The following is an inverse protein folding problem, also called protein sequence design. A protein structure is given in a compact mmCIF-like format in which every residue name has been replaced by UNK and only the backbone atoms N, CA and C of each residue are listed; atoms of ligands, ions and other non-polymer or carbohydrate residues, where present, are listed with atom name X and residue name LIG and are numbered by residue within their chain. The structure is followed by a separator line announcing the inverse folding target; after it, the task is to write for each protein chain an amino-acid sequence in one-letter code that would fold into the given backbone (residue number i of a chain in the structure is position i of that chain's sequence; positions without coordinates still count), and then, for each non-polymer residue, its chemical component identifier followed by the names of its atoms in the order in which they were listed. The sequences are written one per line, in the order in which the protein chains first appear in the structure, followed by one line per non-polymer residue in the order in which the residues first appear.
data_IF_542536053033
#
_entry.id   IF_542536053033
#
_cell.length_a   1.000
_cell.length_b   1.000
_cell.length_c   1.000
_cell.angle_alpha   90.00
_cell.angle_beta   90.00
_cell.angle_gamma   90.00
#
_symmetry.space_group_name_H-M   'P 1'
#
loop_
_entity.id
_entity.type
_entity.pdbx_description
1 polymer ?
#
# COMPACT_ATOMS: atom_id res chain seq x y z
N UNK A 1 24.15 10.89 3.55
CA UNK A 1 25.20 10.08 4.57
C UNK A 1 24.98 9.84 5.94
N UNK A 2 24.08 10.03 6.77
CA UNK A 2 23.02 9.77 8.24
C UNK A 2 24.10 10.28 8.70
N UNK A 3 24.19 11.64 8.80
CA UNK A 3 24.55 12.36 10.01
C UNK A 3 23.55 12.95 10.87
N UNK A 4 23.48 13.16 11.96
CA UNK A 4 22.45 13.62 13.02
C UNK A 4 22.07 15.07 12.95
N UNK A 5 21.11 15.63 13.02
CA UNK A 5 21.01 17.04 13.02
C UNK A 5 21.05 17.71 11.92
N UNK A 6 21.18 17.68 10.56
CA UNK A 6 21.50 18.45 9.54
C UNK A 6 20.11 18.79 8.96
N UNK A 7 18.64 18.49 9.06
CA UNK A 7 17.91 18.85 8.70
C UNK A 7 16.22 18.74 9.54
N UNK A 8 16.67 17.31 10.55
CA UNK A 8 16.01 17.52 11.35
C UNK A 8 16.45 17.06 12.76
N UNK A 9 16.41 17.67 14.18
CA UNK A 9 17.01 16.84 15.46
C UNK A 9 17.28 15.55 15.59
N UNK A 10 18.08 15.04 15.75
CA UNK A 10 18.42 13.51 16.11
C UNK A 10 19.22 12.80 14.54
N UNK A 11 18.64 11.15 14.43
CA UNK A 11 19.30 10.38 13.28
C UNK A 11 18.20 9.79 12.58
N UNK A 12 17.84 10.16 11.50
CA UNK A 12 16.74 9.36 10.59
C UNK A 12 16.76 7.78 11.08
N UNK A 13 15.52 7.26 11.29
CA UNK A 13 15.53 6.49 11.31
C UNK A 13 15.34 5.53 10.14
N UNK A 14 15.02 6.11 8.97
CA UNK A 14 15.52 5.33 7.49
C UNK A 14 15.86 6.35 6.26
N UNK A 15 16.23 6.41 5.46
CA UNK A 15 15.67 7.01 4.24
C UNK A 15 15.12 6.16 2.63
N UNK A 16 14.08 6.68 2.62
CA UNK A 16 13.06 6.66 2.05
C UNK A 16 13.49 6.52 0.31
N UNK A 17 13.64 6.20 -0.45
CA UNK A 17 14.29 6.41 -1.99
C UNK A 17 13.17 6.09 -2.62
N UNK A 18 13.08 7.38 -3.36
CA UNK A 18 12.38 7.91 -4.47
C UNK A 18 12.77 7.92 -5.49
N UNK A 19 11.79 7.22 -6.53
CA UNK A 19 12.00 7.42 -8.26
C UNK A 19 12.10 9.45 -8.28
N UNK A 20 13.34 9.92 -8.16
CA UNK A 20 13.02 11.58 -8.75
C UNK A 20 13.16 11.46 -10.35
N UNK A 21 11.67 12.20 -11.05
CA UNK A 21 11.72 12.57 -12.28
C UNK A 21 13.08 13.25 -13.28
N UNK A 22 13.52 13.98 -12.60
CA UNK A 22 14.57 14.82 -12.90
C UNK A 22 16.01 14.91 -12.41
N UNK A 23 16.27 14.45 -11.63
CA UNK A 23 17.48 14.56 -10.96
C UNK A 23 18.14 13.34 -10.00
N UNK A 24 17.89 12.37 -10.70
CA UNK A 24 18.18 10.65 -10.32
C UNK A 24 17.18 10.90 -9.05
N UNK A 25 17.55 9.15 -8.26
CA UNK A 25 17.05 9.11 -6.87
C UNK A 25 17.09 9.73 -6.01
N UNK A 26 16.15 10.20 -5.06
CA UNK A 26 15.90 11.44 -3.65
C UNK A 26 16.10 9.84 -2.67
N UNK A 27 16.19 10.85 -1.77
CA UNK A 27 15.83 9.75 -0.43
C UNK A 27 15.45 11.09 0.40
N UNK A 28 14.33 10.99 1.14
CA UNK A 28 13.73 11.72 2.01
C UNK A 28 13.86 10.43 3.56
N UNK A 29 14.47 11.93 4.48
CA UNK A 29 14.48 11.28 5.86
C UNK A 29 12.57 10.77 5.98
N UNK A 30 13.18 9.47 7.04
CA UNK A 30 12.16 9.31 7.40
C UNK A 30 12.36 9.36 9.48
N UNK A 31 11.65 9.69 9.92
CA UNK A 31 12.52 10.63 11.10
C UNK A 31 11.14 9.35 12.44
N UNK A 32 11.44 9.45 13.35
CA UNK A 32 10.92 9.31 14.77
C UNK A 32 9.42 10.00 14.76
N UNK A 33 9.53 11.25 14.97
CA UNK A 33 8.33 11.86 15.04
C UNK A 33 7.10 11.97 13.37
N UNK A 34 8.00 11.77 11.91
CA UNK A 34 7.62 10.98 10.88
C UNK A 34 6.45 10.04 10.89
N UNK A 35 7.24 9.09 11.47
CA UNK A 35 6.59 7.23 11.16
C UNK A 35 4.91 7.32 11.60
N UNK A 36 4.72 8.09 12.74
CA UNK A 36 3.00 8.01 13.36
C UNK A 36 2.43 8.63 12.37
N UNK A 37 2.51 9.24 11.52
CA UNK A 37 1.87 9.85 10.21
C UNK A 37 1.74 8.71 9.19
N UNK A 38 2.43 8.12 8.84
CA UNK A 38 2.26 7.32 7.45
C UNK A 38 1.35 6.29 8.60
N UNK A 39 1.90 5.52 9.49
CA UNK A 39 1.35 4.21 10.14
C UNK A 39 -0.40 5.01 10.51
N UNK A 40 -0.53 6.09 11.55
CA UNK A 40 -2.06 6.47 11.84
C UNK A 40 -3.11 6.76 10.74
N UNK A 41 -2.34 7.32 9.50
CA UNK A 41 -3.61 7.59 8.61
C UNK A 41 -3.85 6.36 7.68
N UNK A 42 -2.85 5.46 7.53
CA UNK A 42 -3.30 4.45 6.77
C UNK A 42 -4.46 3.07 7.91
N UNK A 43 -3.64 3.06 8.99
CA UNK A 43 -4.86 2.85 10.03
C UNK A 43 -6.73 3.76 10.03
N UNK A 44 -6.62 5.12 9.99
CA UNK A 44 -7.22 5.69 9.93
C UNK A 44 -8.30 6.15 8.76
N UNK A 45 -7.54 5.39 7.16
CA UNK A 45 -8.45 5.24 6.60
C UNK A 45 -9.58 3.87 6.14
N UNK A 46 -8.47 2.54 6.84
CA UNK A 46 -9.92 1.90 7.28
C UNK A 46 -10.94 1.76 7.94
N UNK A 47 -10.41 2.65 9.27
CA UNK A 47 -11.19 2.98 10.36
C UNK A 47 -12.38 3.85 9.77
N UNK A 48 -11.99 4.40 8.76
CA UNK A 48 -13.55 5.74 8.34
C UNK A 48 -14.00 4.51 6.94
N UNK A 49 -13.42 3.97 6.24
CA UNK A 49 -14.43 2.98 6.10
C UNK A 49 -15.52 1.75 6.39
N UNK A 50 -14.64 1.32 7.68
CA UNK A 50 -15.97 0.67 8.32
C UNK A 50 -16.91 2.15 9.55
N UNK A 51 -16.48 2.77 9.60
CA UNK A 51 -17.41 3.93 10.24
C UNK A 51 -18.13 4.58 9.12
N UNK A 52 -18.13 4.62 7.85
CA UNK A 52 -18.56 5.07 6.87
C UNK A 52 -19.77 3.50 6.09
N UNK A 53 -19.59 2.75 6.12
CA UNK A 53 -20.42 1.53 5.86
C UNK A 53 -20.78 0.75 6.57
N UNK A 54 -20.42 0.83 8.43
CA UNK A 54 -20.56 -0.28 9.18
C UNK A 54 -20.07 -1.47 8.60
N UNK A 55 -18.86 -1.88 7.91
CA UNK A 55 -18.50 -3.20 7.16
C UNK A 55 -16.82 -2.77 7.48
N UNK A 56 -16.54 -4.23 8.79
CA UNK A 56 -15.12 -4.83 9.44
C UNK A 56 -15.27 -6.53 8.42
N UNK A 57 -15.80 -6.77 7.53
CA UNK A 57 -15.77 -8.27 7.00
C UNK A 57 -14.28 -8.12 6.50
N UNK A 58 -13.19 -7.35 5.88
CA UNK A 58 -11.98 -7.37 5.84
C UNK A 58 -10.92 -8.20 6.52
N UNK A 59 -11.14 -7.98 7.97
CA UNK A 59 -10.35 -8.40 8.96
C UNK A 59 -10.66 -10.06 9.28
N UNK A 60 -11.73 -10.40 8.64
CA UNK A 60 -12.27 -11.98 8.97
C UNK A 60 -10.95 -12.61 8.17
N UNK A 61 -10.51 -12.51 7.51
CA UNK A 61 -9.85 -13.33 5.92
C UNK A 61 -8.25 -12.64 5.96
N UNK A 62 -7.83 -13.15 5.07
CA UNK A 62 -6.77 -12.96 4.43
C UNK A 62 -6.54 -11.63 3.59
N UNK A 63 -5.30 -10.76 3.85
CA UNK A 63 -5.07 -9.26 3.05
C UNK A 63 -3.68 -9.38 2.25
N UNK A 64 -4.13 -8.96 1.13
CA UNK A 64 -3.11 -8.95 0.31
C UNK A 64 -2.32 -7.31 -0.17
N UNK A 65 -1.05 -7.47 0.45
CA UNK A 65 -0.09 -5.93 0.21
C UNK A 65 0.54 -6.08 -0.83
N UNK A 66 0.43 -5.94 -2.34
CA UNK A 66 1.15 -5.81 -3.91
C UNK A 66 2.16 -4.70 -3.48
N UNK A 67 3.42 -4.80 -3.10
CA UNK A 67 4.19 -3.66 -2.71
C UNK A 67 6.03 -3.79 -3.21
N UNK A 68 6.69 -3.34 -3.16
CA UNK A 68 8.11 -3.33 -3.50
C UNK A 68 8.91 -4.74 -2.43
N UNK A 69 9.82 -4.78 -3.21
CA UNK A 69 10.60 -5.42 -1.91
C UNK A 69 10.71 -5.14 -0.18
N UNK A 70 10.11 -6.00 0.84
CA UNK A 70 10.58 -5.01 2.07
C UNK A 70 12.13 -5.26 2.20
N UNK A 71 12.99 -5.44 1.46
CA UNK A 71 14.23 -5.43 2.16
C UNK A 71 15.13 -3.91 2.39
N UNK A 72 15.75 -3.98 3.22
CA UNK A 72 16.43 -2.84 3.68
C UNK A 72 17.76 -2.60 3.27
N UNK A 73 18.70 -2.18 2.18
CA UNK A 73 19.74 -1.71 2.36
C UNK A 73 20.06 -0.73 3.62
N UNK A 74 21.81 -0.48 3.67
CA UNK A 74 22.06 0.73 4.19
C UNK A 74 22.75 1.30 3.84
N UNK A 75 22.70 2.74 4.38
CA UNK A 75 23.72 3.87 4.19
C UNK A 75 24.95 3.13 4.32
N UNK A 76 26.09 4.36 3.99
CA UNK A 76 27.51 4.20 4.47
C UNK A 76 27.32 4.42 6.01
N UNK A 77 26.28 5.96 6.62
CA UNK A 77 26.65 6.11 7.58
C UNK A 77 25.24 5.17 8.54
N UNK A 78 25.15 4.23 8.09
CA UNK A 78 24.54 2.43 8.74
C UNK A 78 23.06 2.94 8.81
N UNK A 79 22.59 4.11 8.41
CA UNK A 79 20.79 4.20 8.10
C UNK A 79 20.59 3.45 7.50
N UNK A 80 18.95 2.62 7.96
CA UNK A 80 18.33 1.72 7.25
C UNK A 80 17.90 2.64 5.67
N UNK A 81 18.19 1.89 4.46
CA UNK A 81 17.40 2.53 3.14
C UNK A 81 16.53 1.73 2.33
N UNK A 82 15.48 1.83 1.80
CA UNK A 82 14.59 1.20 0.77
C UNK A 82 13.38 2.47 0.67
N UNK A 83 12.32 1.36 0.02
CA UNK A 83 11.17 1.94 -0.65
C UNK A 83 10.20 2.67 0.65
N UNK A 84 9.19 3.64 0.38
CA UNK A 84 8.01 3.39 1.91
C UNK A 84 7.51 2.28 1.34
N UNK A 85 6.92 1.82 0.67
CA UNK A 85 5.79 0.66 1.20
C UNK A 85 6.67 -0.28 1.94
N UNK A 86 8.33 -1.20 1.50
CA UNK A 86 8.92 -1.94 2.00
C UNK A 86 9.39 -1.49 3.72
N UNK A 87 9.81 0.04 4.03
CA UNK A 87 9.65 0.12 5.55
C UNK A 87 8.41 0.04 6.18
N UNK A 88 7.62 0.59 5.19
CA UNK A 88 6.00 0.45 6.63
C UNK A 88 5.78 -1.04 6.69
N UNK A 89 6.29 -1.62 6.11
CA UNK A 89 6.01 -3.13 6.08
C UNK A 89 6.61 -3.75 7.08
N UNK A 90 7.77 -3.00 7.48
CA UNK A 90 8.43 -3.79 9.11
C UNK A 90 7.58 -3.22 10.32
N UNK A 91 6.45 -2.32 10.71
CA UNK A 91 5.96 -1.63 10.97
C UNK A 91 4.24 -1.86 11.31
N UNK A 92 4.49 -3.11 10.67
CA UNK A 92 2.32 -3.57 10.78
C UNK A 92 3.04 -4.32 11.84
N UNK A 93 1.50 -4.04 12.59
CA UNK A 93 1.32 -4.61 14.00
C UNK A 93 1.02 -6.65 13.91
N UNK A 94 1.67 -6.70 15.17
CA UNK A 94 1.81 -8.59 14.81
C UNK A 94 0.08 -8.85 14.48
N UNK A 95 -0.69 -8.63 15.13
CA UNK A 95 -1.96 -9.11 15.32
C UNK A 95 -2.22 -8.96 13.52
N UNK A 96 -2.17 -8.00 12.87
CA UNK A 96 -2.17 -8.20 11.83
C UNK A 96 -1.37 -9.12 10.36
N UNK A 97 -0.11 -9.32 10.96
CA UNK A 97 0.86 -10.19 10.45
C UNK A 97 0.15 -11.40 10.13
N UNK A 98 -0.82 -11.99 10.75
CA UNK A 98 -1.00 -13.38 10.78
C UNK A 98 -2.03 -13.65 9.65
N UNK A 99 -2.95 -12.43 9.18
CA UNK A 99 -4.02 -12.69 8.32
C UNK A 99 -3.23 -11.88 6.53
N UNK A 100 -1.98 -11.34 7.16
CA UNK A 100 -1.03 -10.92 5.84
C UNK A 100 -0.45 -11.72 4.80
N UNK A 101 -0.74 -11.60 3.27
CA UNK A 101 0.12 -12.34 2.50
C UNK A 101 0.67 -10.93 1.52
N UNK A 102 1.62 -11.58 0.20
CA UNK A 102 1.97 -12.60 0.43
C UNK A 102 3.45 -12.58 1.48
N UNK A 103 3.69 -14.06 1.69
CA UNK A 103 4.73 -14.24 2.89
C UNK A 103 6.01 -13.31 2.76
N UNK A 104 6.66 -13.36 3.27
CA UNK A 104 7.66 -11.83 3.57
C UNK A 104 8.66 -12.69 2.51
N UNK A 105 9.32 -13.83 2.02
CA UNK A 105 9.90 -14.74 1.43
C UNK A 105 9.56 -14.07 -0.19
N UNK A 106 8.03 -14.08 -0.16
CA UNK A 106 7.68 -14.01 -1.55
C UNK A 106 7.64 -12.18 -1.94
N UNK A 107 7.85 -11.23 -1.27
CA UNK A 107 7.57 -10.22 -0.98
C UNK A 107 9.18 -9.77 -1.12
N UNK A 108 9.90 -10.46 -0.80
CA UNK A 108 11.38 -10.16 -1.35
C UNK A 108 11.28 -10.37 -2.45
N UNK A 109 10.84 -11.28 -3.61
CA UNK A 109 11.37 -11.05 -4.78
C UNK A 109 11.49 -9.51 -5.52
N UNK A 110 12.66 -9.78 -5.93
CA UNK A 110 13.14 -8.15 -6.79
C UNK A 110 12.14 -8.12 -8.55
N UNK A 111 12.37 -9.31 -9.47
CA UNK A 111 11.69 -9.37 -10.45
C UNK A 111 10.00 -9.76 -9.90
N UNK A 112 9.64 -8.48 -10.81
CA UNK A 112 8.10 -8.21 -10.65
C UNK A 112 7.14 -9.74 -11.00
N UNK A 113 7.27 -10.12 -12.17
CA UNK A 113 6.81 -10.83 -12.99
C UNK A 113 6.79 -12.21 -12.46
N UNK A 114 7.76 -12.64 -11.94
CA UNK A 114 8.68 -14.05 -10.70
C UNK A 114 7.64 -13.64 -9.70
N UNK A 115 7.61 -12.30 -8.94
CA UNK A 115 6.95 -12.36 -7.91
C UNK A 115 5.70 -12.75 -7.96
N UNK A 116 4.68 -11.58 -9.21
CA UNK A 116 3.30 -11.82 -9.01
C UNK A 116 2.44 -13.97 -9.36
N UNK A 117 3.54 -13.78 -10.04
CA UNK A 117 3.30 -15.65 -10.62
C UNK A 117 3.42 -16.12 -9.20
N UNK A 118 4.73 -15.74 -8.07
CA UNK A 118 4.99 -16.74 -6.40
C UNK A 118 3.58 -16.18 -5.75
N UNK A 119 3.08 -14.93 -5.83
CA UNK A 119 1.89 -14.63 -5.18
C UNK A 119 0.48 -15.24 -5.67
N UNK A 120 0.56 -15.58 -7.24
CA UNK A 120 -0.60 -16.24 -7.20
C UNK A 120 -0.30 -17.87 -6.99
N UNK A 121 0.45 -18.27 -6.69
CA UNK A 121 0.41 -19.45 -6.27
C UNK A 121 0.27 -19.67 -4.63
N UNK A 122 0.84 -18.45 -3.88
CA UNK A 122 0.59 -18.79 -2.87
C UNK A 122 -0.95 -18.35 -1.96
N UNK A 123 -1.50 -17.32 -2.83
CA UNK A 123 -2.45 -16.99 -2.25
C UNK A 123 -3.97 -17.81 -3.32
N UNK A 124 -4.19 -18.28 -4.38
CA UNK A 124 -4.94 -18.47 -4.96
C UNK A 124 -6.00 -19.76 -4.27
N UNK A 125 -5.66 -20.02 -3.13
CA UNK A 125 -6.90 -20.74 -2.05
C UNK A 125 -7.37 -20.29 -1.20
N UNK A 126 -6.68 -19.02 -0.47
CA UNK A 126 -7.16 -18.36 0.33
C UNK A 126 -8.08 -17.74 0.37
N UNK A 127 -8.85 -17.21 1.74
CA UNK A 127 -9.98 -16.28 2.24
C UNK A 127 -9.62 -15.18 2.13
N UNK A 128 -9.40 -14.66 0.29
CA UNK A 128 -9.22 -13.38 0.38
C UNK A 128 -10.13 -12.18 0.50
N UNK A 129 -9.83 -11.32 1.34
CA UNK A 129 -11.35 -10.32 1.43
C UNK A 129 -10.84 -8.75 1.46
N UNK A 130 -9.19 -8.22 1.56
CA UNK A 130 -9.03 -7.36 1.13
C UNK A 130 -8.13 -7.31 0.73
N UNK A 131 -7.52 -6.82 -0.66
CA UNK A 131 -6.49 -6.17 -1.88
C UNK A 131 -6.19 -5.13 -1.65
N UNK A 132 -4.68 -4.78 -1.89
CA UNK A 132 -3.87 -3.28 -1.62
C UNK A 132 -2.70 -3.23 -2.37
N UNK A 133 -2.63 -2.64 -3.01
CA UNK A 133 -1.62 -2.06 -3.95
C UNK A 133 -1.77 -1.02 -5.31
N UNK A 134 -1.08 -0.60 -5.96
CA UNK A 134 -1.41 0.06 -7.18
C UNK A 134 -2.27 -0.29 -7.92
N UNK A 135 -3.24 0.58 -8.70
CA UNK A 135 -4.25 -0.13 -9.71
C UNK A 135 -3.37 -1.31 -10.68
N UNK A 136 -2.36 -0.64 -11.04
CA UNK A 136 -1.65 -1.57 -12.51
C UNK A 136 -0.89 -3.34 -12.23
N UNK A 137 -0.38 -2.89 -10.66
CA UNK A 137 -0.06 -4.03 -9.98
C UNK A 137 -0.99 -5.20 -9.49
N UNK A 138 -2.04 -4.59 -9.10
CA UNK A 138 -3.15 -5.61 -8.99
C UNK A 138 -3.59 -5.74 -9.86
N UNK A 139 -4.02 -5.13 -11.25
CA UNK A 139 -4.60 -5.34 -12.45
C UNK A 139 -3.81 -6.94 -12.82
N UNK A 140 -2.61 -6.76 -12.90
CA UNK A 140 -1.52 -7.88 -13.12
C UNK A 140 -1.79 -8.96 -12.75
N UNK A 141 -1.72 -8.65 -11.20
CA UNK A 141 -2.26 -9.92 -10.30
C UNK A 141 -3.46 -10.49 -10.62
N UNK A 142 -4.62 -9.95 -10.98
CA UNK A 142 -5.55 -10.14 -10.96
C UNK A 142 -5.97 -10.77 -12.34
N UNK A 143 -4.94 -10.46 -13.33
CA UNK A 143 -5.17 -11.27 -14.56
C UNK A 143 -4.25 -12.74 -14.39
N UNK A 144 -2.84 -12.63 -14.19
CA UNK A 144 -2.40 -13.99 -13.51
C UNK A 144 -3.03 -14.44 -12.62
N UNK A 145 -3.63 -14.41 -11.86
CA UNK A 145 -4.63 -15.15 -10.99
C UNK A 145 -5.55 -15.89 -11.96
N UNK A 146 -6.54 -15.26 -13.27
CA UNK A 146 -7.85 -15.82 -13.64
C UNK A 146 -6.97 -16.86 -14.73
N UNK A 147 -5.51 -16.78 -15.02
CA UNK A 147 -4.88 -17.79 -16.17
C UNK A 147 -4.44 -18.72 -15.06
N UNK A 148 -3.91 -18.44 -14.08
CA UNK A 148 -3.67 -19.59 -13.31
C UNK A 148 -4.29 -20.41 -13.04
N UNK A 149 -5.49 -20.18 -12.38
CA UNK A 149 -7.16 -21.10 -11.92
C UNK A 149 -7.91 -21.00 -13.06
N UNK A 150 -7.99 -20.77 -14.33
CA UNK A 150 -9.00 -21.23 -15.49
C UNK A 150 -10.45 -20.41 -15.36
N UNK A 151 -10.58 -19.52 -14.19
CA UNK A 151 -11.97 -18.74 -13.98
C UNK A 151 -11.77 -17.59 -14.94
N UNK A 152 -13.60 -17.48 -15.07
CA UNK A 152 -13.64 -16.36 -15.40
C UNK A 152 -13.01 -15.06 -15.11
N UNK A 153 -14.03 -15.07 -13.22
CA UNK A 153 -14.23 -14.20 -12.95
C UNK A 153 -13.42 -13.89 -11.23
N UNK A 154 -12.46 -12.40 -10.80
CA UNK A 154 -12.13 -13.16 -9.69
C UNK A 154 -12.60 -13.21 -8.36
N UNK A 155 -14.31 -12.81 -8.41
CA UNK A 155 -15.24 -13.29 -7.59
C UNK A 155 -15.46 -15.18 -7.72
N UNK A 156 -15.36 -16.05 -8.87
CA UNK A 156 -15.23 -17.11 -8.42
C UNK A 156 -14.06 -17.37 -7.90
N UNK A 157 -12.76 -16.88 -7.56
CA UNK A 157 -11.73 -17.40 -6.84
C UNK A 157 -12.16 -17.29 -5.68
N UNK A 158 -12.41 -15.62 -5.02
CA UNK A 158 -12.28 -14.82 -3.55
C UNK A 158 -13.71 -14.34 -3.65
N UNK A 159 -14.69 -15.48 -3.51
CA UNK A 159 -16.43 -15.25 -3.52
C UNK A 159 -16.65 -13.93 -2.00
N UNK A 160 -15.40 -13.63 -1.42
CA UNK A 160 -15.28 -13.15 -0.22
C UNK A 160 -14.60 -11.89 0.07
N UNK A 161 -13.72 -11.07 -1.15
CA UNK A 161 -13.50 -10.40 -1.66
C UNK A 161 -14.08 -9.04 -1.49
N UNK A 162 -14.06 -7.76 -0.25
CA UNK A 162 -14.86 -7.09 -0.41
C UNK A 162 -14.10 -5.54 0.06
N UNK A 163 -12.89 -5.55 -0.43
CA UNK A 163 -11.79 -4.28 -0.18
C UNK A 163 -10.94 -3.99 -0.95
N UNK A 164 -10.99 -3.34 -1.77
CA UNK A 164 -10.06 -2.89 -2.65
C UNK A 164 -8.95 -1.20 -1.95
N UNK A 165 -7.95 -1.57 -1.40
CA UNK A 165 -6.82 0.10 -1.20
C UNK A 165 -6.22 0.41 -1.99
N UNK A 166 -6.02 1.57 -2.68
CA UNK A 166 -5.49 1.44 -3.43
C UNK A 166 -4.72 3.23 -3.71
N UNK A 167 -3.47 3.65 -4.08
CA UNK A 167 -3.13 4.77 -4.20
C UNK A 167 -1.80 4.92 -5.22
N UNK A 168 -1.55 5.65 -5.53
CA UNK A 168 -0.30 6.42 -6.12
C UNK A 168 -0.83 6.99 -7.83
N UNK A 169 -1.70 6.14 -8.16
CA UNK A 169 -2.51 7.21 -9.73
C UNK A 169 -4.20 7.33 -9.20
N UNK A 170 -4.86 7.46 -10.10
CA UNK A 170 -5.77 8.19 -10.35
C UNK A 170 -6.86 6.76 -11.02
N UNK A 171 -7.77 5.88 -10.08
CA UNK A 171 -8.32 4.62 -10.17
C UNK A 171 -8.95 5.04 -11.72
N UNK A 172 -9.36 5.56 -12.29
CA UNK A 172 -10.53 6.03 -12.95
C UNK A 172 -10.26 5.09 -14.58
N UNK A 173 -9.08 5.77 -14.96
CA UNK A 173 -8.02 4.85 -16.38
C UNK A 173 -8.70 3.32 -15.91
N UNK A 174 -8.59 2.48 -14.87
CA UNK A 174 -8.89 1.05 -15.04
C UNK A 174 -10.22 0.22 -14.24
N UNK A 175 -10.70 1.26 -14.24
CA UNK A 175 -12.23 1.53 -13.73
C UNK A 175 -12.70 0.05 -14.25
N UNK A 176 -13.04 0.20 -15.43
CA UNK A 176 -13.63 -0.91 -16.59
C UNK A 176 -13.26 -2.01 -16.44
N UNK A 177 -11.88 -2.24 -16.60
CA UNK A 177 -10.74 -3.67 -16.88
C UNK A 177 -11.02 -4.22 -15.13
N UNK A 178 -11.08 -3.28 -14.24
CA UNK A 178 -11.40 -4.12 -12.82
C UNK A 178 -12.48 -4.48 -12.45
N UNK A 179 -13.82 -3.97 -13.25
CA UNK A 179 -15.27 -4.52 -13.40
C UNK A 179 -15.02 -5.79 -14.07
N UNK A 180 -14.58 -5.61 -15.58
CA UNK A 180 -14.65 -6.97 -16.06
C UNK A 180 -13.36 -8.32 -15.33
N UNK A 181 -12.71 -8.34 -15.03
CA UNK A 181 -11.70 -9.06 -14.08
C UNK A 181 -12.24 -9.42 -12.70
N UNK A 182 -12.51 -8.54 -12.12
CA UNK A 182 -13.34 -8.60 -11.06
C UNK A 182 -14.92 -9.82 -11.07
N UNK A 183 -15.89 -9.06 -11.89
CA UNK A 183 -17.41 -9.54 -12.39
C UNK A 183 -18.09 -8.61 -11.44
N UNK A 184 -18.04 -7.87 -10.39
CA UNK A 184 -18.71 -7.11 -9.83
C UNK A 184 -17.91 -5.83 -9.29
N UNK A 185 -18.61 -4.59 -8.78
CA UNK A 185 -17.95 -3.13 -8.41
C UNK A 185 -17.75 -3.50 -7.16
N UNK A 186 -16.43 -3.59 -6.72
CA UNK A 186 -15.96 -3.94 -5.48
C UNK A 186 -15.32 -2.28 -4.89
N UNK A 187 -16.28 -2.23 -3.26
CA UNK A 187 -15.64 -0.67 -2.23
C UNK A 187 -14.04 -0.93 -2.45
N UNK A 188 -13.85 1.12 -2.34
CA UNK A 188 -13.03 1.28 -2.62
C UNK A 188 -11.90 2.13 -1.73
N UNK A 189 -11.00 2.31 -1.45
CA UNK A 189 -10.10 3.03 -0.45
C UNK A 189 -9.64 3.90 -1.20
N UNK A 190 -9.12 4.80 -1.65
CA UNK A 190 -8.47 5.69 -1.88
C UNK A 190 -7.26 6.45 -1.29
N UNK A 191 -6.06 6.59 -1.38
CA UNK A 191 -4.71 7.00 -0.50
C UNK A 191 -3.82 7.46 -1.04
N UNK A 192 -3.66 8.60 -0.43
CA UNK A 192 -2.37 9.78 -1.04
C UNK A 192 -1.38 9.73 -0.40
N UNK A 193 -0.60 8.02 -0.24
CA UNK A 193 0.96 8.41 0.07
C UNK A 193 2.13 8.60 -0.18
N UNK A 194 2.82 9.61 0.06
CA UNK A 194 4.04 10.08 -0.15
C UNK A 194 5.21 10.09 0.68
N UNK A 195 6.37 9.62 0.17
CA UNK A 195 7.77 9.55 1.14
C UNK A 195 7.80 10.74 2.20
N UNK A 196 7.50 11.39 1.81
CA UNK A 196 7.09 12.97 2.67
C UNK A 196 6.37 13.06 3.69
N UNK A 197 5.10 12.42 3.51
CA UNK A 197 4.28 11.93 4.46
C UNK A 197 3.32 11.62 3.51
N UNK A 198 2.26 10.77 4.88
CA UNK A 198 0.97 10.21 4.01
C UNK A 198 -0.46 12.06 3.80
N UNK A 199 -0.40 12.12 2.96
CA UNK A 199 -1.17 13.62 2.81
C UNK A 199 -2.41 13.70 2.78
N UNK A 200 -3.19 12.64 2.20
CA UNK A 200 -4.81 12.02 2.48
C UNK A 200 -4.94 11.00 2.32
N UNK A 201 -6.12 11.03 2.59
CA UNK A 201 -6.77 9.25 2.50
C UNK A 201 -8.63 9.64 1.63
N UNK A 202 -9.33 8.85 1.06
CA UNK A 202 -10.83 8.46 0.99
C UNK A 202 -11.51 8.14 2.34
N UNK A 203 -12.15 8.70 2.76
CA UNK A 203 -12.89 8.94 4.48
C UNK A 203 -13.82 8.23 4.39
N UNK A 204 -14.63 8.80 3.23
CA UNK A 204 -16.35 8.20 2.87
C UNK A 204 -16.65 7.71 1.66
N UNK A 205 -17.43 6.46 1.66
CA UNK A 205 -17.42 5.80 0.00
C UNK A 205 -17.59 6.51 -0.65
N UNK A 206 -18.84 7.33 -1.12
CA UNK A 206 -19.25 8.07 -1.70
C UNK A 206 -19.13 9.42 -2.26
N UNK A 207 -17.91 9.97 -1.90
CA UNK A 207 -16.84 11.42 -1.52
C UNK A 207 -16.00 11.18 -2.80
N UNK A 208 -16.52 12.34 -3.99
CA UNK A 208 -15.45 12.79 -4.51
C UNK A 208 -13.95 13.01 -3.66
N UNK A 209 -13.11 12.81 -4.21
CA UNK A 209 -12.00 13.34 -3.30
C UNK A 209 -11.46 12.38 -2.41
N UNK A 210 -10.21 12.98 -1.06
CA UNK A 210 -9.50 12.70 -0.29
C UNK A 210 -9.81 13.71 1.24
N UNK A 211 -9.88 13.41 1.97
CA UNK A 211 -10.05 14.09 3.13
C UNK A 211 -8.24 14.35 3.14
N UNK A 212 -7.64 15.78 3.55
CA UNK A 212 -6.59 16.39 3.74
C UNK A 212 -6.14 16.08 5.39
N UNK A 213 -4.83 15.19 5.53
CA UNK A 213 -4.58 15.45 6.46
C UNK A 213 -3.50 16.33 7.30
N UNK A 214 -4.31 17.73 7.58
CA UNK A 214 -3.99 19.06 8.05
C UNK A 214 -3.39 19.02 9.22
N UNK A 215 -3.73 18.30 10.28
CA UNK A 215 -3.63 18.19 11.84
C UNK A 215 -2.64 16.89 12.15
N UNK A 216 -2.04 16.03 11.35
CA UNK A 216 -0.70 15.17 11.14
C UNK A 216 0.51 15.14 11.17
N UNK A 217 0.82 16.60 11.79
CA UNK A 217 2.22 17.04 11.76
C UNK A 217 2.94 16.87 10.30
N UNK A 218 1.91 17.29 9.24
CA UNK A 218 2.36 17.61 7.95
C UNK A 218 1.98 19.54 7.66
N UNK A 219 3.26 20.32 7.47
CA UNK A 219 2.79 21.42 7.20
C UNK A 219 2.61 21.93 5.88
N UNK A 220 1.34 22.13 5.35
CA UNK A 220 0.89 22.54 3.85
C UNK A 220 0.82 23.61 3.64
N UNK A 221 1.57 24.40 2.45
CA UNK A 221 1.14 25.63 1.77
C UNK A 221 0.70 25.60 0.45
N UNK A 222 -0.16 26.77 0.31
CA UNK A 222 -1.24 26.63 -0.66
C UNK A 222 -1.18 28.16 -1.67
N UNK A 223 -0.70 27.56 -2.73
CA UNK A 223 0.57 29.06 -3.47
C UNK A 223 -0.70 29.16 -4.27
N UNK A 224 -1.41 29.98 -4.28
CA UNK A 224 -2.47 30.30 -5.43
C UNK A 224 -2.17 30.55 -6.75
#
# INVERSE_FOLDING_TARGET
KGEADVVWPGMPLYFCKTSGTTSGAKYIPLTKDSMPNHIGSARNALLGHIAGTGDASFVDGKMIFLQGSPELAKTSGGVHLGRLSGIVAHHVPAYLQANRLPSWETNCIDDWETKVDAVVRETCHEDLRLVSGIPSWVQMYFERLLVHTGKATVQEVFPNLCLFVHGGVAFGPYAERFRQLLGFDIPRVELYPASEGFLAYQDAPDMEGMLLNVNDGIFFEFIP
#
